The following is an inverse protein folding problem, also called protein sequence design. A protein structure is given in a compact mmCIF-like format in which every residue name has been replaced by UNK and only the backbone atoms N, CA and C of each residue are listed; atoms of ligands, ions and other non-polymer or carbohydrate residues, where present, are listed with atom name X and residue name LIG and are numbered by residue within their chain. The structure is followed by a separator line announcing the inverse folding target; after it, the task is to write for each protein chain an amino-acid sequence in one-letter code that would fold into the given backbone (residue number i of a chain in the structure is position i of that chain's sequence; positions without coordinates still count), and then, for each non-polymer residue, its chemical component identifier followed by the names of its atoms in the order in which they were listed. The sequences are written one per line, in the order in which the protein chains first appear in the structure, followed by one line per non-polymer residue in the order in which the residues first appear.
data_IF_735625959381
#
_entry.id   IF_735625959381
#
_cell.length_a   1.000
_cell.length_b   1.000
_cell.length_c   1.000
_cell.angle_alpha   90.00
_cell.angle_beta   90.00
_cell.angle_gamma   90.00
#
_symmetry.space_group_name_H-M   'P 1'
#
loop_
_entity.id
_entity.type
_entity.pdbx_description
1 polymer ?
#
# COMPACT_ATOMS: atom_id res chain seq x y z
N UNK A 1 22.11 -11.77 -35.60
CA UNK A 1 22.08 -11.76 -34.40
C UNK A 1 21.19 -12.90 -33.67
N UNK A 2 21.66 -13.85 -32.92
CA UNK A 2 20.93 -14.87 -32.25
C UNK A 2 20.06 -14.65 -31.27
N UNK A 3 18.75 -15.55 -31.94
CA UNK A 3 17.45 -15.31 -31.45
C UNK A 3 17.46 -15.58 -30.10
N UNK A 4 17.80 -16.42 -29.45
CA UNK A 4 18.10 -16.47 -28.13
C UNK A 4 18.39 -15.70 -27.38
N UNK A 5 19.61 -14.89 -27.92
CA UNK A 5 19.74 -13.47 -27.11
C UNK A 5 18.55 -11.91 -27.46
N UNK A 6 17.83 -12.03 -27.87
CA UNK A 6 16.84 -11.65 -28.48
C UNK A 6 15.58 -11.71 -27.79
N UNK A 7 15.41 -13.06 -27.50
CA UNK A 7 14.47 -13.89 -26.16
C UNK A 7 15.23 -13.66 -24.97
N UNK A 8 16.23 -13.71 -24.80
CA UNK A 8 16.57 -13.52 -23.09
C UNK A 8 16.65 -11.56 -23.13
N UNK A 9 16.75 -10.99 -23.89
CA UNK A 9 16.84 -9.44 -23.77
C UNK A 9 15.14 -8.87 -24.05
N UNK A 10 14.53 -9.59 -24.39
CA UNK A 10 12.58 -9.22 -24.45
C UNK A 10 12.30 -9.95 -22.98
N UNK A 11 12.26 -10.55 -22.06
CA UNK A 11 12.21 -11.47 -20.85
C UNK A 11 12.26 -10.46 -19.57
N UNK A 12 13.76 -9.61 -19.85
CA UNK A 12 14.34 -8.61 -19.06
C UNK A 12 14.01 -7.27 -19.01
N UNK A 13 13.25 -7.01 -20.25
CA UNK A 13 12.97 -5.73 -20.90
C UNK A 13 11.70 -5.50 -20.35
N UNK A 14 10.63 -6.29 -20.96
CA UNK A 14 8.95 -6.67 -20.18
C UNK A 14 8.45 -6.07 -18.63
N UNK A 15 9.31 -6.71 -17.73
CA UNK A 15 8.91 -5.95 -16.43
C UNK A 15 9.67 -4.62 -16.35
N UNK A 16 10.53 -4.28 -16.95
CA UNK A 16 11.37 -3.05 -16.76
C UNK A 16 10.65 -1.85 -17.07
N UNK A 17 9.73 -2.08 -18.24
CA UNK A 17 9.33 -0.92 -18.39
C UNK A 17 7.93 -0.84 -17.51
N UNK A 18 7.31 -2.06 -16.93
CA UNK A 18 6.42 -1.23 -15.73
C UNK A 18 6.82 -1.12 -14.65
N UNK A 19 7.82 -1.31 -14.21
CA UNK A 19 8.58 -0.66 -13.24
C UNK A 19 9.22 0.87 -13.96
N UNK A 20 9.46 1.24 -14.92
CA UNK A 20 9.96 2.58 -15.71
C UNK A 20 8.36 3.27 -15.33
N UNK A 21 7.30 2.45 -15.51
CA UNK A 21 5.93 3.20 -15.67
C UNK A 21 5.82 3.51 -14.03
N UNK A 22 5.89 2.55 -13.09
CA UNK A 22 5.65 2.95 -11.65
C UNK A 22 6.38 4.18 -11.37
N UNK A 23 8.08 4.12 -11.97
CA UNK A 23 8.99 5.33 -11.22
C UNK A 23 8.44 6.85 -11.96
N UNK A 24 8.00 6.79 -12.84
CA UNK A 24 7.58 7.97 -13.55
C UNK A 24 6.17 8.06 -13.06
N UNK A 25 5.15 7.46 -12.68
CA UNK A 25 4.09 7.88 -11.84
C UNK A 25 4.27 8.64 -10.64
N UNK A 26 5.82 8.00 -10.36
CA UNK A 26 5.97 8.37 -8.73
C UNK A 26 7.02 10.08 -8.72
N UNK A 27 7.52 10.09 -10.13
CA UNK A 27 8.10 11.36 -10.50
C UNK A 27 7.16 12.21 -10.56
N UNK A 28 6.11 11.64 -11.46
CA UNK A 28 4.80 13.04 -11.99
C UNK A 28 3.94 13.24 -10.36
N UNK A 29 3.83 12.50 -9.42
CA UNK A 29 3.71 12.72 -8.33
C UNK A 29 3.83 14.14 -7.67
N UNK A 30 5.68 13.38 -7.85
CA UNK A 30 6.49 14.61 -6.94
C UNK A 30 6.21 16.12 -7.57
N UNK A 31 6.24 16.07 -8.90
CA UNK A 31 6.03 17.36 -9.77
C UNK A 31 4.55 17.74 -9.49
N UNK A 32 3.27 17.33 -9.12
CA UNK A 32 1.99 17.92 -9.30
C UNK A 32 2.05 18.07 -7.79
N UNK A 33 2.67 17.48 -6.50
CA UNK A 33 2.22 18.04 -5.08
C UNK A 33 3.27 19.15 -4.92
N UNK A 34 4.27 19.37 -5.86
CA UNK A 34 5.12 21.03 -5.68
C UNK A 34 4.54 21.81 -6.08
N UNK A 35 3.52 21.62 -7.34
CA UNK A 35 2.13 22.30 -8.03
C UNK A 35 0.74 22.85 -7.20
N UNK A 36 0.69 21.84 -5.87
CA UNK A 36 -0.30 22.06 -4.90
C UNK A 36 -1.40 21.23 -5.99
N UNK A 37 -0.96 19.95 -7.01
CA UNK A 37 -2.13 19.67 -7.57
C UNK A 37 -2.42 17.88 -6.81
N UNK A 38 -2.46 17.97 -5.67
CA UNK A 38 -2.71 17.09 -4.76
C UNK A 38 -3.59 16.06 -5.19
N UNK A 39 -4.42 16.08 -6.19
CA UNK A 39 -5.34 14.96 -6.84
C UNK A 39 -4.68 14.11 -7.79
N UNK A 40 -3.91 15.03 -8.39
CA UNK A 40 -3.21 14.39 -9.35
C UNK A 40 -1.63 13.75 -8.71
N UNK A 41 -1.27 14.12 -7.45
CA UNK A 41 -0.45 13.51 -7.13
C UNK A 41 -0.54 12.28 -6.56
N UNK A 42 -1.91 11.98 -5.69
CA UNK A 42 -2.45 11.30 -5.20
C UNK A 42 -2.80 9.87 -6.06
N UNK A 43 -3.16 10.17 -6.94
CA UNK A 43 -4.10 9.78 -8.47
C UNK A 43 -2.74 8.54 -9.31
N UNK A 44 -1.62 9.63 -9.43
CA UNK A 44 -0.61 9.10 -9.53
C UNK A 44 0.10 8.15 -8.76
N UNK A 45 0.51 8.37 -7.56
CA UNK A 45 0.35 7.40 -6.86
C UNK A 45 -0.22 5.76 -6.81
N UNK A 46 -1.89 6.48 -6.82
CA UNK A 46 -2.11 5.01 -6.73
C UNK A 46 -2.51 4.11 -8.14
N UNK A 47 -1.66 4.82 -9.85
CA UNK A 47 -1.47 4.49 -10.94
C UNK A 47 -0.25 3.88 -10.73
N UNK A 48 1.09 4.24 -9.84
CA UNK A 48 2.34 3.37 -9.59
C UNK A 48 1.70 1.98 -9.17
N UNK A 49 1.08 2.09 -8.02
CA UNK A 49 0.68 0.86 -7.60
C UNK A 49 0.16 -0.12 -8.49
N UNK A 50 -0.77 0.10 -9.72
CA UNK A 50 -1.02 -0.41 -10.91
C UNK A 50 0.34 -1.21 -11.52
N UNK A 51 1.15 -0.48 -12.10
CA UNK A 51 2.20 -0.41 -12.99
C UNK A 51 2.84 -1.42 -12.16
N UNK A 52 3.31 -1.32 -10.69
CA UNK A 52 3.62 -2.31 -9.33
C UNK A 52 3.30 -3.48 -9.70
N UNK A 53 2.36 -3.77 -9.16
CA UNK A 53 1.00 -4.98 -9.30
C UNK A 53 1.68 -5.81 -10.58
N UNK A 54 1.34 -4.91 -12.01
CA UNK A 54 1.58 -5.64 -13.00
C UNK A 54 3.05 -6.16 -13.21
N UNK A 55 4.13 -5.49 -13.26
CA UNK A 55 5.69 -5.56 -13.00
C UNK A 55 5.64 -7.06 -12.57
N UNK A 56 5.25 -7.32 -10.63
CA UNK A 56 5.55 -8.41 -10.17
C UNK A 56 4.72 -9.76 -10.98
N UNK A 57 3.49 -9.40 -11.41
CA UNK A 57 2.83 -10.65 -11.82
C UNK A 57 3.86 -10.98 -13.90
N UNK A 58 3.92 -10.12 -14.43
CA UNK A 58 4.78 -9.90 -16.14
C UNK A 58 5.70 -10.80 -15.51
N UNK A 59 6.49 -10.03 -14.33
CA UNK A 59 8.08 -10.70 -14.00
C UNK A 59 7.73 -12.50 -13.95
N UNK A 60 6.75 -13.31 -12.78
CA UNK A 60 6.90 -14.20 -12.55
C UNK A 60 5.91 -15.12 -14.07
N UNK A 61 4.90 -14.38 -14.95
CA UNK A 61 5.38 -15.32 -15.82
C UNK A 61 5.78 -15.26 -16.96
N UNK A 62 6.89 -14.82 -17.29
CA UNK A 62 7.83 -14.81 -18.45
C UNK A 62 9.39 -15.33 -17.75
N UNK A 63 9.08 -15.69 -16.51
CA UNK A 63 10.80 -16.35 -15.98
C UNK A 63 11.89 -15.12 -16.16
N UNK A 64 11.42 -14.06 -15.89
CA UNK A 64 12.55 -13.14 -16.26
C UNK A 64 13.18 -11.87 -15.02
N UNK A 65 12.95 -12.66 -13.78
CA UNK A 65 13.50 -12.31 -12.54
C UNK A 65 15.09 -11.94 -12.74
N UNK A 66 15.57 -10.69 -12.82
CA UNK A 66 16.96 -10.37 -12.53
C UNK A 66 17.58 -9.46 -11.43
N UNK A 67 18.54 -10.04 -10.74
CA UNK A 67 18.84 -8.97 -9.45
C UNK A 67 19.02 -7.61 -9.63
N UNK A 68 19.52 -7.34 -11.11
CA UNK A 68 19.08 -5.69 -11.38
C UNK A 68 17.49 -5.39 -11.60
N UNK A 69 16.51 -5.97 -12.01
CA UNK A 69 15.01 -5.98 -12.13
C UNK A 69 15.17 -5.86 -10.57
N UNK A 70 15.37 -6.60 -9.78
CA UNK A 70 14.79 -6.32 -8.17
C UNK A 70 14.96 -5.23 -7.82
N UNK A 71 16.54 -5.25 -7.88
CA UNK A 71 16.73 -3.74 -6.83
C UNK A 71 16.22 -2.00 -7.67
N UNK A 72 16.14 -2.20 -9.06
CA UNK A 72 15.66 -1.37 -9.71
C UNK A 72 13.88 -1.17 -9.38
N UNK A 73 13.46 -2.24 -9.27
CA UNK A 73 11.69 -2.12 -8.72
C UNK A 73 11.62 -1.22 -7.36
N UNK A 74 12.72 -2.01 -6.36
CA UNK A 74 12.83 -1.43 -4.80
C UNK A 74 13.12 0.15 -5.08
N UNK A 75 14.11 0.70 -6.24
CA UNK A 75 14.66 1.90 -5.96
C UNK A 75 12.71 2.66 -6.85
N UNK A 76 12.27 2.10 -7.64
CA UNK A 76 11.09 2.93 -8.02
C UNK A 76 9.63 2.86 -6.94
N UNK A 77 9.80 1.83 -6.49
CA UNK A 77 8.85 1.57 -5.13
C UNK A 77 9.56 2.78 -4.19
N UNK A 78 10.44 2.76 -3.92
CA UNK A 78 10.82 3.89 -2.67
C UNK A 78 10.27 5.21 -3.16
N UNK A 79 10.93 5.71 -4.31
CA UNK A 79 10.54 7.17 -5.19
C UNK A 79 8.88 7.15 -4.81
N UNK A 80 8.37 5.96 -5.69
CA UNK A 80 6.52 6.15 -5.73
C UNK A 80 5.92 6.11 -4.47
N UNK A 81 6.01 5.40 -3.45
CA UNK A 81 5.59 4.69 -1.99
C UNK A 81 6.42 5.34 -0.81
N UNK A 82 7.60 5.61 -0.88
CA UNK A 82 7.98 6.31 -0.25
C UNK A 82 8.41 8.10 0.12
N UNK A 83 8.89 8.40 -1.15
CA UNK A 83 8.80 9.75 -1.27
C UNK A 83 7.82 10.74 -1.17
N UNK A 84 7.27 9.95 -2.83
CA UNK A 84 6.31 10.84 -3.05
C UNK A 84 5.33 11.22 -2.06
N UNK A 85 4.61 10.31 -1.61
CA UNK A 85 3.43 10.32 -0.72
C UNK A 85 4.03 11.32 0.77
N UNK A 86 5.28 11.30 1.30
CA UNK A 86 5.88 11.93 2.19
C UNK A 86 5.90 13.48 1.84
N UNK A 87 6.05 13.69 0.33
CA UNK A 87 6.11 15.26 -0.26
C UNK A 87 4.59 15.66 -0.34
N UNK A 88 4.16 14.68 -0.75
CA UNK A 88 2.60 15.23 -0.77
C UNK A 88 2.08 15.41 0.43
N UNK A 89 2.42 14.78 1.80
CA UNK A 89 1.34 14.81 2.67
C UNK A 89 2.18 16.28 3.30
N UNK A 90 3.58 16.75 3.27
CA UNK A 90 4.12 18.02 3.77
C UNK A 90 3.44 18.62 2.84
N UNK A 91 3.38 18.75 1.61
CA UNK A 91 2.81 20.05 0.85
C UNK A 91 1.48 20.36 0.99
N UNK A 92 0.74 19.03 1.29
CA UNK A 92 -0.90 19.38 1.35
C UNK A 92 -1.04 19.92 2.65
N UNK A 93 -0.40 19.34 4.04
CA UNK A 93 -1.09 19.51 5.38
C UNK A 93 0.01 19.69 6.02
N UNK A 94 1.31 19.01 5.90
CA UNK A 94 2.34 18.94 7.13
C UNK A 94 3.24 20.16 7.65
N UNK A 95 3.29 20.64 6.74
CA UNK A 95 4.01 22.33 6.47
C UNK A 95 3.20 23.66 7.48
N UNK A 96 1.50 23.47 7.71
CA UNK A 96 1.04 23.95 8.79
C UNK A 96 1.87 23.84 10.01
N UNK A 97 2.34 22.94 10.38
CA UNK A 97 2.49 22.60 11.63
C UNK A 97 4.17 22.96 11.68
N UNK A 98 4.39 24.09 11.16
CA UNK A 98 5.76 24.43 11.03
C UNK A 98 7.04 23.34 11.19
N UNK A 99 7.83 23.47 12.38
CA UNK A 99 9.07 22.77 12.56
C UNK A 99 8.97 21.36 12.65
N UNK A 100 7.26 21.13 13.31
CA UNK A 100 7.17 19.80 12.90
C UNK A 100 7.02 19.08 11.66
N UNK A 101 6.46 19.34 10.43
CA UNK A 101 5.99 19.24 9.38
C UNK A 101 7.06 18.09 8.56
N UNK A 102 8.16 18.58 9.04
CA UNK A 102 9.17 18.31 7.79
C UNK A 102 9.82 16.95 8.35
N UNK A 103 9.79 17.02 9.70
CA UNK A 103 10.35 15.59 10.62
C UNK A 103 9.49 14.46 10.48
N UNK A 104 8.30 14.82 10.51
CA UNK A 104 6.84 13.93 10.18
C UNK A 104 6.76 13.22 8.71
N UNK A 105 7.18 14.23 7.77
CA UNK A 105 7.19 13.32 6.70
C UNK A 105 8.44 12.39 6.21
N UNK A 106 9.71 13.06 6.95
CA UNK A 106 10.97 12.39 6.53
C UNK A 106 10.80 11.13 7.26
N UNK A 107 9.95 11.14 8.35
CA UNK A 107 9.82 9.85 9.27
C UNK A 107 9.60 8.63 8.72
N UNK A 108 7.99 9.37 7.83
CA UNK A 108 7.37 8.33 7.34
C UNK A 108 8.59 7.85 5.30
N UNK A 109 8.60 8.52 4.69
CA UNK A 109 10.19 8.34 3.78
C UNK A 109 11.04 7.48 4.45
N UNK A 110 11.48 7.96 5.69
CA UNK A 110 12.35 6.63 6.24
C UNK A 110 12.38 5.58 6.66
N UNK A 111 10.98 5.58 7.24
CA UNK A 111 10.56 4.07 7.65
C UNK A 111 10.19 3.31 6.47
N UNK A 112 9.55 3.52 5.43
CA UNK A 112 9.40 3.49 4.20
C UNK A 112 10.75 2.67 3.39
N UNK A 113 11.41 3.14 3.45
CA UNK A 113 13.28 2.83 3.13
C UNK A 113 13.66 1.86 3.71
N UNK A 114 13.60 1.84 5.49
CA UNK A 114 13.83 0.82 6.43
C UNK A 114 13.41 -0.69 6.42
N UNK A 115 11.84 -0.51 5.71
CA UNK A 115 11.28 -1.53 5.60
C UNK A 115 11.56 -1.91 4.00
N UNK A 116 12.19 -1.31 3.34
CA UNK A 116 12.53 -2.00 1.47
C UNK A 116 13.51 -2.73 1.90
N UNK A 117 14.74 -2.05 3.09
CA UNK A 117 16.18 -1.97 2.47
C UNK A 117 15.65 -3.63 3.81
N UNK A 118 15.03 -3.49 4.67
CA UNK A 118 15.01 -5.06 5.40
C UNK A 118 14.30 -6.15 4.82
N UNK A 119 13.49 -5.99 3.93
CA UNK A 119 12.43 -7.15 2.95
C UNK A 119 14.01 -7.48 1.83
N UNK A 120 14.76 -6.44 0.93
CA UNK A 120 15.49 -6.92 0.76
C UNK A 120 16.82 -8.26 0.90
N UNK A 121 17.32 -7.59 2.10
CA UNK A 121 18.20 -8.19 3.25
C UNK A 121 17.66 -9.57 3.41
N UNK A 122 16.38 -9.64 3.92
CA UNK A 122 16.07 -11.06 4.08
C UNK A 122 15.56 -11.79 2.67
N UNK A 123 15.21 -11.38 1.89
CA UNK A 123 15.26 -12.06 0.81
C UNK A 123 16.46 -12.62 0.09
N UNK A 124 17.75 -12.23 0.16
CA UNK A 124 18.78 -12.62 -0.19
C UNK A 124 19.65 -13.44 0.59
N UNK A 125 19.35 -13.62 1.69
CA UNK A 125 19.66 -14.69 3.09
C UNK A 125 18.63 -15.93 2.67
N UNK A 126 17.46 -16.22 1.61
CA UNK A 126 16.36 -16.91 1.74
C UNK A 126 15.82 -17.71 2.81
N UNK A 127 16.11 -16.77 3.92
CA UNK A 127 15.55 -17.21 4.92
C UNK A 127 14.03 -16.36 4.84
N UNK A 128 13.10 -16.02 3.81
CA UNK A 128 11.90 -15.49 3.77
C UNK A 128 11.00 -16.52 4.09
N UNK A 129 10.04 -15.92 5.09
CA UNK A 129 8.81 -16.80 5.72
C UNK A 129 7.63 -16.20 4.52
N UNK A 130 7.29 -17.59 3.45
CA UNK A 130 6.21 -17.27 2.84
C UNK A 130 4.95 -17.24 3.12
N UNK A 131 4.68 -16.88 4.20
CA UNK A 131 3.03 -16.49 4.97
C UNK A 131 2.83 -15.67 5.92
N UNK A 132 3.62 -14.75 5.99
CA UNK A 132 3.74 -13.39 6.65
C UNK A 132 4.63 -12.21 6.56
N UNK A 133 3.87 -11.14 5.87
CA UNK A 133 5.02 -9.82 5.41
C UNK A 133 5.04 -9.19 7.08
N UNK A 134 6.41 -8.95 7.52
CA UNK A 134 5.98 -8.30 8.87
C UNK A 134 6.14 -6.44 8.23
N UNK A 135 5.18 -6.17 9.08
CA UNK A 135 4.85 -4.46 9.19
C UNK A 135 3.77 -4.23 7.84
N UNK A 136 3.64 -3.45 8.06
CA UNK A 136 2.41 -2.63 6.92
C UNK A 136 2.83 -2.62 5.30
N UNK A 137 2.73 -3.18 4.13
CA UNK A 137 3.57 -3.08 3.06
C UNK A 137 3.67 -1.53 2.56
N UNK A 138 5.06 -1.08 2.13
CA UNK A 138 5.35 0.20 1.65
C UNK A 138 4.01 0.49 0.82
N UNK A 139 3.62 0.34 0.03
CA UNK A 139 2.34 0.49 -1.21
C UNK A 139 0.99 0.71 -0.09
N UNK A 140 0.43 -0.03 1.10
CA UNK A 140 -0.55 -0.03 1.58
C UNK A 140 -0.63 1.17 2.79
N UNK A 141 1.13 1.84 3.15
CA UNK A 141 0.93 3.11 3.48
C UNK A 141 1.02 3.93 2.63
N UNK A 142 1.35 4.10 1.69
CA UNK A 142 1.39 5.00 0.44
C UNK A 142 -0.12 5.15 0.02
N UNK A 143 -1.12 3.85 -0.48
CA UNK A 143 -2.77 4.32 -0.76
C UNK A 143 -3.14 4.87 0.60
N UNK A 144 -2.99 3.87 1.35
CA UNK A 144 -3.69 5.36 2.77
C UNK A 144 -3.55 6.46 2.91
N UNK A 145 -2.57 7.02 2.43
CA UNK A 145 -2.23 8.68 2.77
C UNK A 145 -2.73 9.05 1.36
N UNK A 146 -2.57 8.46 -0.45
CA UNK A 146 -3.39 8.86 -1.00
C UNK A 146 -4.61 8.94 -1.07
N UNK A 147 -5.23 7.87 -0.92
CA UNK A 147 -6.65 7.78 -0.76
C UNK A 147 -7.42 8.92 0.49
N UNK A 148 -6.87 9.15 1.56
CA UNK A 148 -7.09 9.83 2.43
C UNK A 148 -7.10 11.39 1.83
N UNK A 149 -5.70 11.90 0.76
CA UNK A 149 -5.66 13.06 0.40
C UNK A 149 -7.02 13.62 -0.91
N UNK A 150 -7.11 11.90 -1.52
CA UNK A 150 -8.43 12.42 -2.34
C UNK A 150 -9.53 12.52 -1.87
N UNK A 151 -10.25 11.31 -0.43
CA UNK A 151 -10.91 11.46 -0.16
C UNK A 151 -11.60 12.99 0.19
N UNK A 152 -10.15 13.55 1.27
CA UNK A 152 -10.24 15.08 1.61
C UNK A 152 -10.66 15.99 0.60
N UNK A 153 -10.02 16.10 -0.21
CA UNK A 153 -10.14 17.12 -1.59
C UNK A 153 -11.81 16.36 -2.18
N UNK A 154 -12.50 15.69 -1.92
CA UNK A 154 -13.78 15.51 -3.18
C UNK A 154 -14.67 16.28 -1.58
N UNK A 155 -14.51 16.35 -0.45
CA UNK A 155 -15.47 16.52 0.51
C UNK A 155 -15.40 18.26 0.69
N UNK A 156 -13.98 19.12 0.35
CA UNK A 156 -14.22 20.29 0.79
C UNK A 156 -14.17 20.63 -0.96
N UNK A 157 -14.59 20.15 -2.01
CA UNK A 157 -14.77 20.46 -3.14
C UNK A 157 -16.24 20.72 -3.01
N UNK A 158 -17.23 20.05 -2.34
CA UNK A 158 -18.67 20.22 -1.85
C UNK A 158 -19.05 19.03 -3.27
N UNK A 159 -18.36 18.16 -3.67
CA UNK A 159 -19.37 17.53 -4.92
C UNK A 159 -20.06 15.84 -4.26
N UNK A 160 -19.86 15.78 -3.15
CA UNK A 160 -20.94 14.59 -2.77
C UNK A 160 -22.84 15.07 -2.62
N UNK A 161 -23.21 14.59 -3.01
CA UNK A 161 -24.73 14.90 -2.94
C UNK A 161 -25.30 13.97 -1.81
N UNK A 162 -26.07 15.12 -0.93
CA UNK A 162 -26.94 14.88 0.05
C UNK A 162 -26.53 14.31 1.04
N UNK A 163 -25.49 13.59 1.23
CA UNK A 163 -25.55 12.24 2.51
C UNK A 163 -24.81 12.29 3.10
N UNK A 164 -23.64 13.15 3.04
CA UNK A 164 -22.15 13.08 3.63
C UNK A 164 -21.88 14.62 4.63
N UNK A 165 -22.96 15.09 4.77
CA UNK A 165 -22.96 16.16 5.80
C UNK A 165 -22.50 16.60 7.14
N UNK A 166 -22.87 14.62 7.86
CA UNK A 166 -21.61 14.24 8.84
C UNK A 166 -19.99 14.35 8.96
N UNK A 167 -19.97 13.90 7.44
CA UNK A 167 -18.05 13.96 7.14
C UNK A 167 -17.93 15.17 6.89
N UNK A 168 -18.29 15.98 6.24
CA UNK A 168 -18.20 17.39 6.01
C UNK A 168 -17.87 18.04 7.48
N UNK A 169 -18.56 17.59 8.66
CA UNK A 169 -18.58 18.68 9.81
C UNK A 169 -17.31 18.29 10.34
N UNK A 170 -16.47 17.10 10.19
CA UNK A 170 -15.58 16.55 10.85
C UNK A 170 -14.04 17.01 9.98
N UNK A 171 -14.31 17.74 9.31
CA UNK A 171 -13.08 18.05 8.14
C UNK A 171 -11.66 18.50 9.03
N UNK A 172 -12.04 19.84 10.19
CA UNK A 172 -11.17 19.82 10.99
C UNK A 172 -10.72 18.88 11.86
N UNK A 173 -11.11 18.23 12.38
CA UNK A 173 -10.62 17.16 13.45
C UNK A 173 -9.83 15.85 12.15
N UNK A 174 -10.17 15.78 10.88
CA UNK A 174 -9.42 14.82 10.44
C UNK A 174 -8.08 15.41 10.12
N UNK A 175 -8.43 16.73 9.55
CA UNK A 175 -6.97 17.57 9.49
C UNK A 175 -6.17 17.59 10.38
N UNK A 176 -6.71 18.53 11.83
CA UNK A 176 -5.96 17.51 12.66
C UNK A 176 -4.99 16.28 13.31
N UNK A 177 -5.58 15.30 12.66
CA UNK A 177 -5.37 13.95 13.02
C UNK A 177 -4.24 13.69 12.14
N UNK A 178 -4.07 14.50 10.48
CA UNK A 178 -2.95 14.02 9.96
C UNK A 178 -1.29 13.51 10.39
N UNK A 179 -0.76 14.55 10.69
CA UNK A 179 0.80 13.81 11.40
C UNK A 179 0.30 13.39 11.94
N UNK A 180 -0.44 12.72 12.99
CA UNK A 180 -0.33 11.37 13.80
C UNK A 180 -1.12 10.32 13.19
N UNK A 181 -2.13 10.39 11.84
CA UNK A 181 -2.10 9.13 11.31
C UNK A 181 -0.58 8.85 10.03
N UNK A 182 0.12 10.12 9.95
CA UNK A 182 1.39 9.53 9.08
C UNK A 182 2.43 9.04 10.03
N UNK A 183 2.70 9.64 10.97
CA UNK A 183 3.41 8.96 12.47
C UNK A 183 3.09 7.39 12.05
N UNK A 184 1.72 7.17 12.58
CA UNK A 184 1.15 5.38 12.86
C UNK A 184 1.57 4.82 11.69
N UNK A 185 0.99 4.96 10.53
CA UNK A 185 1.36 4.78 9.08
C UNK A 185 3.36 4.37 8.77
N UNK A 186 3.52 5.64 9.57
CA UNK A 186 5.23 5.18 9.01
C UNK A 186 5.51 3.91 10.35
N UNK A 187 5.23 4.00 11.44
CA UNK A 187 5.34 3.27 12.52
C UNK A 187 5.01 1.78 12.45
N UNK A 188 4.13 1.49 11.42
CA UNK A 188 3.46 0.80 11.20
C UNK A 188 4.08 -0.30 10.04
N UNK A 189 5.40 0.59 9.20
CA UNK A 189 6.24 -0.27 8.31
C UNK A 189 6.63 -0.81 8.56
N UNK A 190 7.47 -0.11 9.77
CA UNK A 190 8.68 -0.51 10.43
C UNK A 190 8.38 -1.94 11.42
N UNK A 191 6.96 -1.93 11.90
CA UNK A 191 6.52 -3.09 13.00
C UNK A 191 7.05 -4.02 12.64
N UNK A 192 7.19 -5.05 13.55
CA UNK A 192 7.03 -6.35 12.92
C UNK A 192 5.59 -7.65 13.52
N UNK A 193 4.95 -6.28 13.19
CA UNK A 193 3.22 -7.20 13.23
C UNK A 193 3.20 -7.78 12.07
N UNK A 194 2.92 -8.85 11.81
CA UNK A 194 1.87 -9.85 10.84
C UNK A 194 1.05 -9.31 10.10
N UNK A 195 1.25 -8.75 9.10
CA UNK A 195 -0.02 -8.89 7.99
C UNK A 195 -0.74 -9.69 6.92
N UNK A 196 -1.63 -9.82 6.74
CA UNK A 196 -2.19 -11.20 5.66
C UNK A 196 -1.82 -10.81 5.05
N UNK A 197 -1.03 -11.87 3.82
CA UNK A 197 -1.13 -12.11 2.32
C UNK A 197 -2.20 -11.95 1.99
N UNK A 198 -2.60 -11.66 1.08
CA UNK A 198 -4.35 -12.12 0.28
C UNK A 198 -4.31 -13.41 -0.47
N UNK A 199 -3.02 -13.77 -0.87
CA UNK A 199 -2.51 -14.71 -1.68
C UNK A 199 -3.63 -16.04 -1.43
N UNK A 200 -4.17 -16.27 -0.32
CA UNK A 200 -4.85 -17.46 0.06
C UNK A 200 -6.02 -17.49 0.32
N UNK A 201 -6.98 -16.37 0.17
CA UNK A 201 -8.08 -15.91 0.17
C UNK A 201 -9.40 -16.60 -0.69
N UNK A 202 -9.66 -18.56 0.04
CA UNK A 202 -10.34 -18.92 -0.67
C UNK A 202 -11.96 -18.40 -0.58
N UNK A 203 -12.21 -17.22 -0.52
CA UNK A 203 -13.38 -16.47 -0.28
C UNK A 203 -14.15 -16.31 -1.40
N UNK A 204 -13.33 -16.25 -2.52
CA UNK A 204 -14.24 -15.79 -3.66
C UNK A 204 -14.56 -17.21 -4.54
N UNK A 205 -15.06 -18.06 -3.97
CA UNK A 205 -15.81 -18.88 -4.70
C UNK A 205 -17.16 -18.36 -5.13
N UNK A 206 -17.74 -17.93 -6.10
CA UNK A 206 -19.14 -17.66 -6.52
C UNK A 206 -20.03 -18.56 -6.53
N UNK A 207 -20.64 -19.47 -6.14
CA UNK A 207 -21.40 -20.71 -6.03
C UNK A 207 -22.83 -20.11 -4.82
N UNK A 208 -22.80 -19.23 -4.20
CA UNK A 208 -24.41 -19.05 -3.53
C UNK A 208 -24.77 -17.54 -4.15
N UNK A 209 -26.21 -17.64 -4.27
CA UNK A 209 -26.65 -16.61 -4.17
C UNK A 209 -26.81 -15.29 -3.54
N UNK A 210 -25.96 -15.69 -2.24
CA UNK A 210 -25.55 -14.61 -1.87
C UNK A 210 -24.01 -14.18 -1.78
N UNK A 211 -23.84 -14.75 -2.24
CA UNK A 211 -21.97 -14.18 -2.45
C UNK A 211 -22.02 -12.78 -4.14
N UNK A 212 -22.85 -13.32 -4.63
CA UNK A 212 -23.11 -12.92 -5.78
C UNK A 212 -23.77 -11.60 -5.59
N UNK A 213 -24.67 -11.45 -4.82
CA UNK A 213 -25.52 -9.75 -4.37
C UNK A 213 -24.34 -9.33 -3.36
N UNK A 214 -23.44 -9.92 -2.67
CA UNK A 214 -22.72 -9.43 -2.31
C UNK A 214 -21.33 -8.59 -2.99
N UNK A 215 -21.23 -9.38 -4.08
CA UNK A 215 -20.37 -8.73 -4.90
C UNK A 215 -20.92 -7.56 -6.24
N UNK A 216 -22.38 -8.06 -6.32
CA UNK A 216 -22.72 -6.93 -7.25
C UNK A 216 -23.02 -5.51 -6.35
N UNK A 217 -23.05 -5.74 -4.81
CA UNK A 217 -23.46 -4.50 -4.08
C UNK A 217 -21.80 -3.66 -3.71
N UNK A 218 -20.88 -4.45 -3.69
CA UNK A 218 -19.72 -4.10 -3.73
C UNK A 218 -19.41 -3.22 -4.61
N UNK A 219 -19.93 -4.22 -6.21
CA UNK A 219 -19.22 -3.67 -7.55
C UNK A 219 -20.19 -2.24 -7.81
N UNK A 220 -21.33 -2.03 -7.33
CA UNK A 220 -22.28 -0.83 -7.40
C UNK A 220 -21.46 0.31 -6.30
N UNK A 221 -21.25 -0.27 -5.45
CA UNK A 221 -20.69 0.50 -4.50
C UNK A 221 -19.19 1.28 -4.96
N UNK A 222 -18.73 0.45 -5.76
CA UNK A 222 -17.22 0.78 -5.80
C UNK A 222 -17.71 1.79 -7.38
N UNK A 223 -18.54 1.48 -8.07
CA UNK A 223 -19.15 2.34 -9.03
C UNK A 223 -19.41 3.91 -8.61
N UNK A 224 -20.52 4.30 -8.14
CA UNK A 224 -20.97 5.56 -7.41
C UNK A 224 -19.51 6.04 -6.20
N UNK A 225 -19.28 5.23 -5.71
CA UNK A 225 -18.13 6.32 -4.49
C UNK A 225 -17.04 5.67 -4.73
N UNK A 226 -16.07 5.35 -5.77
CA UNK A 226 -14.60 4.93 -6.05
C UNK A 226 -13.88 5.12 -4.80
N UNK A 227 -13.39 6.41 -4.35
CA UNK A 227 -12.75 6.89 -3.83
C UNK A 227 -12.99 6.41 -2.18
N UNK A 228 -14.12 6.84 -2.03
CA UNK A 228 -14.31 5.98 -0.46
C UNK A 228 -14.00 4.83 -0.37
N UNK A 229 -14.51 3.64 -1.22
CA UNK A 229 -14.16 2.50 -1.22
C UNK A 229 -12.67 1.88 -0.79
N UNK A 230 -11.82 2.70 -1.98
CA UNK A 230 -10.42 2.88 -1.58
C UNK A 230 -9.59 3.26 -0.75
N UNK A 231 -10.39 4.61 -0.06
CA UNK A 231 -9.68 4.54 1.32
C UNK A 231 -10.21 3.90 2.27
N UNK A 232 -11.61 3.25 2.47
CA UNK A 232 -12.02 1.98 3.28
C UNK A 232 -10.99 0.55 3.11
N UNK A 233 -11.07 0.66 1.79
CA UNK A 233 -9.90 -0.57 1.89
C UNK A 233 -8.69 -0.26 2.09
N UNK A 234 -7.52 0.58 1.81
CA UNK A 234 -6.53 1.20 2.71
C UNK A 234 -6.55 1.19 4.25
N UNK A 235 -7.77 1.82 4.63
CA UNK A 235 -8.42 1.79 6.34
C UNK A 235 -8.15 0.97 6.67
N UNK A 236 -8.90 -0.06 6.69
CA UNK A 236 -9.30 -0.82 7.35
C UNK A 236 -7.58 -2.31 6.88
N UNK A 237 -7.03 -2.61 5.92
CA UNK A 237 -5.96 -2.78 5.48
C UNK A 237 -5.18 -2.48 6.75
N UNK A 238 -4.66 -1.15 6.71
CA UNK A 238 -3.90 -0.79 7.87
C UNK A 238 -4.49 -0.69 9.09
N UNK A 239 -5.65 -1.34 9.65
CA UNK A 239 -6.20 -1.68 11.19
C UNK A 239 -5.81 -2.86 11.10
N UNK A 240 -5.72 -3.92 10.14
CA UNK A 240 -6.04 -5.68 10.37
C UNK A 240 -4.59 -5.57 10.93
N UNK A 241 -3.66 -5.34 10.78
CA UNK A 241 -2.09 -5.27 11.87
C UNK A 241 -2.26 -4.81 13.42
N UNK A 242 -3.08 -3.77 13.62
CA UNK A 242 -2.81 -3.45 15.28
C UNK A 242 -4.39 -4.45 15.74
N UNK A 243 -5.11 -4.48 15.02
CA UNK A 243 -6.60 -5.16 15.89
C UNK A 243 -5.62 -6.64 15.90
N UNK A 244 -5.32 -7.97 14.88
CA UNK A 244 -5.07 -8.81 14.98
C UNK A 244 -3.69 -9.06 15.82
N UNK A 245 -2.42 -7.87 15.90
CA UNK A 245 -1.69 -7.99 17.27
C UNK A 245 -2.47 -7.93 18.75
N UNK A 246 -3.51 -6.83 18.80
CA UNK A 246 -4.10 -6.87 19.82
C UNK A 246 -4.50 -7.97 19.98
N UNK A 247 -5.84 -8.80 19.61
CA UNK A 247 -6.54 -9.75 19.71
C UNK A 247 -5.54 -11.05 20.40
N UNK A 248 -4.46 -11.03 19.53
CA UNK A 248 -3.58 -12.10 19.84
C UNK A 248 -2.74 -11.69 21.32
N UNK A 249 -2.75 -10.60 21.63
CA UNK A 249 -2.21 -9.99 22.97
C UNK A 249 -3.40 -10.14 24.33
N UNK A 250 -4.47 -9.95 23.87
CA UNK A 250 -5.37 -10.12 24.65
C UNK A 250 -5.99 -11.81 25.28
N UNK A 251 -5.77 -12.22 23.68
CA UNK A 251 -5.93 -13.88 23.24
C UNK A 251 -4.74 -14.69 24.56
N UNK A 252 -3.52 -13.87 24.92
CA UNK A 252 -2.37 -14.86 25.46
C UNK A 252 -2.95 -14.33 27.10
N UNK A 253 -3.30 -13.37 27.40
CA UNK A 253 -3.83 -12.80 28.70
C UNK A 253 -4.73 -13.58 29.22
N UNK A 254 -5.96 -14.44 28.32
CA UNK A 254 -6.70 -15.39 28.92
C UNK A 254 -6.57 -16.47 28.71
N UNK A 255 -5.25 -16.96 28.45
CA UNK A 255 -5.31 -17.95 28.57
C UNK A 255 -5.50 -19.48 26.91
N UNK A 256 -6.14 -18.15 25.94
CA UNK A 256 -5.91 -18.61 24.96
C UNK A 256 -4.65 -19.50 23.85
N UNK A 257 -4.68 -20.44 23.48
CA UNK A 257 -3.22 -20.71 22.50
C UNK A 257 -4.03 -20.56 21.40
N UNK A 258 -3.57 -19.60 20.29
CA UNK A 258 -3.98 -19.90 19.15
C UNK A 258 -3.70 -20.96 18.48
N UNK A 259 -4.70 -21.55 17.56
CA UNK A 259 -4.33 -23.05 16.48
C UNK A 259 -2.77 -22.71 16.50
N UNK A 260 -2.15 -23.55 16.13
CA UNK A 260 -0.21 -23.70 15.89
C UNK A 260 -0.44 -23.40 14.24
N UNK A 261 -0.24 -22.44 13.37
CA UNK A 261 0.04 -22.77 11.78
C UNK A 261 0.48 -23.89 11.59
N UNK A 262 -0.71 -24.63 10.85
CA UNK A 262 -0.55 -25.99 10.67
C UNK A 262 0.70 -25.97 9.56
N UNK A 263 1.77 -26.39 9.72
CA UNK A 263 2.68 -26.62 8.53
C UNK A 263 2.32 -27.77 7.66
N UNK A 264 2.26 -27.79 6.69
CA UNK A 264 1.87 -28.23 5.42
C UNK A 264 2.63 -29.36 5.18
N UNK A 265 3.48 -29.85 6.24
CA UNK A 265 4.36 -30.73 6.37
C UNK A 265 3.72 -31.60 7.28
N UNK A 266 3.38 -32.48 7.15
CA UNK A 266 2.45 -33.87 8.13
C UNK A 266 3.44 -34.17 9.10
N UNK A 267 4.46 -33.22 9.29
CA UNK A 267 5.22 -34.42 10.91
C UNK A 267 4.91 -33.69 12.32
N UNK A 268 4.19 -35.17 12.80
CA UNK A 268 4.12 -34.84 14.29
C UNK A 268 5.46 -35.75 14.59
N UNK A 269 6.22 -34.10 15.59
CA UNK A 269 6.92 -34.65 16.57
C UNK A 269 6.32 -34.10 18.05
#
# INVERSE_FOLDING_TARGET
MDKQVLKRGGRVLAPSLFTLGNMACGFYALLSSVRGEFVASATAIVAGMVFDALDGRVARLVNGESSFGVEFDSMADFLTFGIAPAHMMYAFILKDYGAWGYPIAFLYALCGGLRLARFNAVAHDGQGSKTHFSGLPIPGGAGFLSSFVLLYQIIEEGRPAGTWKFLMDQIPFLYGLAPVMVIVIALLMVSTIPYPTFKQSAVLRPKSLPAILVLLSVGLLIFYYPLMVLFLVFFFYALLGPVSWLARAIGSLVGWKPPHPVNDFGEHL
#
